data_IF_148799742644
#
_entry.id   IF_148799742644
#
_cell.length_a   1.000
_cell.length_b   1.000
_cell.length_c   1.000
_cell.angle_alpha   90.00
_cell.angle_beta   90.00
_cell.angle_gamma   90.00
#
_symmetry.space_group_name_H-M   'P 1'
#
loop_
_entity.id
_entity.type
_entity.pdbx_description
1 polymer ?
#
# COMPACT_ATOMS: atom_id res chain seq x y z
N UNK A 1 -8.99 -16.33 18.93
CA UNK A 1 -8.91 -14.61 17.86
C UNK A 1 -8.69 -15.28 16.88
N UNK A 2 -9.89 -14.72 15.47
CA UNK A 2 -9.96 -14.93 14.31
C UNK A 2 -8.67 -13.79 13.87
N UNK A 3 -7.79 -14.46 13.23
CA UNK A 3 -7.05 -13.52 12.45
C UNK A 3 -7.74 -13.06 11.10
N UNK A 4 -8.19 -11.58 11.26
CA UNK A 4 -8.97 -11.34 10.04
C UNK A 4 -8.39 -10.84 9.12
N UNK A 5 -7.25 -11.32 8.54
CA UNK A 5 -6.50 -11.32 7.24
C UNK A 5 -7.71 -11.17 6.16
N UNK A 6 -7.99 -9.98 5.59
CA UNK A 6 -8.73 -9.75 4.80
C UNK A 6 -7.81 -10.45 3.58
N UNK A 7 -8.02 -11.19 2.78
CA UNK A 7 -7.71 -11.54 1.40
C UNK A 7 -7.65 -10.49 0.38
N UNK A 8 -6.86 -9.58 0.61
CA UNK A 8 -6.98 -8.41 -0.36
C UNK A 8 -5.99 -8.65 -1.84
N UNK A 9 -7.09 -8.31 -2.71
CA UNK A 9 -6.45 -9.15 -4.28
C UNK A 9 -5.56 -8.70 -4.71
N UNK A 10 -5.03 -7.62 -4.01
CA UNK A 10 -3.76 -7.00 -4.63
C UNK A 10 -2.63 -6.76 -3.81
N UNK A 11 -1.33 -7.40 -4.21
CA UNK A 11 -0.12 -7.78 -3.58
C UNK A 11 0.35 -6.07 -2.84
N UNK A 12 0.76 -6.18 -1.76
CA UNK A 12 0.67 -5.01 -0.66
C UNK A 12 2.02 -5.21 -0.07
N UNK A 13 2.61 -4.04 0.65
CA UNK A 13 3.24 -3.51 1.76
C UNK A 13 2.87 -2.71 2.81
N UNK A 14 2.60 -3.43 3.51
CA UNK A 14 2.02 -2.29 5.23
C UNK A 14 3.30 -1.96 5.62
N UNK A 15 2.74 -1.02 6.65
CA UNK A 15 3.68 -0.05 7.79
C UNK A 15 2.62 -0.94 9.19
N UNK A 16 2.65 -1.22 10.02
CA UNK A 16 1.73 -0.68 11.24
C UNK A 16 2.25 0.66 12.01
N UNK A 17 1.05 1.12 12.39
CA UNK A 17 1.13 2.18 13.24
C UNK A 17 1.97 1.92 14.44
N UNK A 18 2.53 2.75 15.19
CA UNK A 18 3.23 2.44 16.68
C UNK A 18 1.85 2.64 17.51
N UNK A 19 0.69 2.82 17.40
CA UNK A 19 -0.65 2.95 18.41
C UNK A 19 -1.19 1.81 18.06
N UNK A 20 -2.48 1.50 19.11
CA UNK A 20 -3.43 0.48 18.62
C UNK A 20 -3.70 -0.03 17.52
N UNK A 21 -3.13 -0.55 16.36
CA UNK A 21 -3.77 -1.13 14.88
C UNK A 21 -5.47 -1.72 14.70
N UNK A 22 -6.10 -1.67 15.91
CA UNK A 22 -7.32 -1.98 15.19
C UNK A 22 -8.23 -0.68 15.26
N UNK A 23 -7.62 0.09 15.59
CA UNK A 23 -8.56 1.95 15.88
C UNK A 23 -7.59 2.74 14.79
N UNK A 24 -6.37 2.31 14.55
CA UNK A 24 -5.79 3.79 13.62
C UNK A 24 -6.47 3.59 12.82
N UNK A 25 -6.35 4.87 11.92
CA UNK A 25 -6.62 5.84 10.78
C UNK A 25 -5.83 5.04 9.48
N UNK A 26 -6.15 4.46 8.94
CA UNK A 26 -5.49 4.13 7.28
C UNK A 26 -5.47 4.65 6.22
N UNK A 27 -3.67 4.88 5.43
CA UNK A 27 -3.62 5.31 4.55
C UNK A 27 -3.10 4.46 3.65
N UNK A 28 -4.11 4.52 1.92
CA UNK A 28 -3.99 3.90 1.31
C UNK A 28 -2.49 4.60 0.39
N UNK A 29 -1.41 3.91 -0.25
CA UNK A 29 -0.49 4.81 -1.21
C UNK A 29 -0.96 3.81 -2.35
N UNK A 30 -1.08 4.23 -3.55
CA UNK A 30 -1.17 4.01 -4.75
C UNK A 30 -0.14 4.85 -5.43
N UNK A 31 0.89 3.88 -5.98
CA UNK A 31 2.08 4.27 -6.99
C UNK A 31 1.89 4.81 -8.42
N UNK A 32 2.75 5.40 -9.04
CA UNK A 32 2.18 5.92 -10.40
C UNK A 32 2.51 4.71 -11.42
N UNK A 33 2.19 4.95 -12.36
CA UNK A 33 2.13 4.52 -13.56
C UNK A 33 3.54 3.59 -13.96
N UNK A 34 4.23 2.74 -13.97
CA UNK A 34 5.44 1.79 -14.23
C UNK A 34 6.17 1.68 -12.99
N UNK A 35 5.61 1.92 -11.64
CA UNK A 35 6.42 1.90 -10.31
C UNK A 35 5.57 0.51 -9.52
N UNK A 36 6.12 0.48 -8.62
CA UNK A 36 5.44 -0.54 -7.56
C UNK A 36 4.98 0.26 -6.34
N UNK A 37 4.56 -0.81 -5.53
CA UNK A 37 4.65 -0.74 -3.71
C UNK A 37 5.08 -0.63 -2.86
N UNK A 38 6.49 -0.32 -3.42
CA UNK A 38 7.69 0.15 -2.28
C UNK A 38 8.28 1.44 -2.51
N UNK A 39 8.30 1.78 -4.11
CA UNK A 39 8.90 3.28 -4.76
C UNK A 39 8.22 4.49 -3.53
N UNK A 40 6.84 4.32 -3.27
CA UNK A 40 6.30 5.43 -2.34
C UNK A 40 6.61 5.02 -0.59
N UNK A 41 7.04 4.16 -0.48
CA UNK A 41 7.49 3.82 1.50
C UNK A 41 8.06 4.61 1.48
N UNK A 42 9.71 5.40 1.30
CA UNK A 42 10.55 6.65 1.57
C UNK A 42 9.42 7.81 2.11
N UNK A 43 8.33 8.44 0.98
CA UNK A 43 7.50 9.12 1.38
C UNK A 43 6.48 9.20 2.38
N UNK A 44 5.74 7.59 2.85
CA UNK A 44 5.12 7.14 3.39
C UNK A 44 5.28 7.48 5.30
N UNK A 45 6.85 7.14 5.08
CA UNK A 45 7.80 7.50 6.45
C UNK A 45 8.01 8.90 6.82
N UNK A 46 7.40 10.21 5.94
CA UNK A 46 7.10 11.11 6.46
C UNK A 46 5.58 11.45 7.00
N UNK A 47 4.63 10.59 6.96
CA UNK A 47 3.70 10.80 7.54
C UNK A 47 3.18 10.41 9.46
N UNK A 48 2.61 10.95 9.76
CA UNK A 48 2.77 10.48 11.26
C UNK A 48 2.83 9.32 11.68
N UNK A 49 3.27 8.22 12.17
CA UNK A 49 3.07 7.21 13.29
C UNK A 49 2.39 6.35 13.83
N UNK A 50 1.18 7.56 14.10
CA UNK A 50 -0.42 6.72 14.48
C UNK A 50 -0.65 6.59 13.21
N UNK A 51 -0.44 6.63 12.11
CA UNK A 51 -1.41 5.89 11.07
C UNK A 51 -0.70 4.30 10.56
N UNK A 52 -1.95 3.66 10.27
CA UNK A 52 -1.62 2.09 9.53
C UNK A 52 -1.22 2.34 8.01
N UNK A 53 0.12 2.65 7.12
CA UNK A 53 0.06 2.30 6.13
C UNK A 53 -0.30 1.26 4.88
N UNK A 54 -0.59 1.56 4.42
CA UNK A 54 -1.34 0.04 2.99
C UNK A 54 -0.77 1.00 2.02
N UNK A 55 0.86 0.33 1.31
CA UNK A 55 1.10 0.66 -0.18
C UNK A 55 0.35 -0.55 -0.91
N UNK A 56 0.36 0.12 -2.30
CA UNK A 56 -0.56 -1.22 -3.07
C UNK A 56 0.07 -1.62 -4.17
N UNK A 57 0.63 -2.71 -5.09
CA UNK A 57 1.10 -2.73 -6.44
C UNK A 57 -0.34 -2.98 -7.64
N UNK A 58 -0.39 -2.18 -8.55
CA UNK A 58 -1.32 -2.27 -9.32
C UNK A 58 -1.20 -3.41 -10.18
N UNK A 59 -2.44 -3.72 -10.35
CA UNK A 59 -2.58 -5.03 -10.83
C UNK A 59 -2.15 -6.05 -12.04
N UNK A 60 -1.42 -4.92 -12.74
CA UNK A 60 -0.88 -5.37 -14.33
C UNK A 60 0.24 -4.70 -14.48
N UNK A 61 0.69 -5.62 -15.22
CA UNK A 61 2.68 -5.44 -15.02
C UNK A 61 2.98 -4.27 -16.40
N UNK A 62 3.60 -3.84 -16.04
CA UNK A 62 4.16 -2.66 -17.01
C UNK A 62 5.74 -2.44 -17.10
N UNK A 63 6.13 -3.17 -18.15
CA UNK A 63 7.89 -3.12 -18.32
C UNK A 63 8.78 -1.90 -17.10
N UNK A 64 8.64 -2.92 -16.53
CA UNK A 64 9.81 -2.53 -15.32
C UNK A 64 9.27 -2.37 -13.32
N UNK A 65 7.43 -2.67 -13.47
CA UNK A 65 6.80 -1.74 -12.55
C UNK A 65 5.33 -2.35 -13.10
N UNK A 66 4.59 -1.62 -12.54
CA UNK A 66 2.93 -2.02 -12.57
C UNK A 66 2.29 -0.48 -12.92
N UNK A 67 0.63 -1.22 -13.18
CA UNK A 67 -0.39 0.16 -13.88
C UNK A 67 -1.43 -0.32 -13.66
N UNK A 68 -2.46 0.59 -13.37
CA UNK A 68 -3.70 0.48 -12.81
C UNK A 68 -4.66 0.85 -13.78
N UNK A 69 -4.06 0.59 -14.91
CA UNK A 69 -5.40 0.89 -16.40
C UNK A 69 -4.20 1.16 -17.08
N UNK A 70 -4.96 0.96 -18.99
CA UNK A 70 -4.60 0.78 -20.03
C UNK A 70 -4.78 2.56 -20.37
N UNK A 71 -3.95 2.56 -21.16
CA UNK A 71 -3.79 4.50 -21.44
C UNK A 71 -4.18 3.95 -23.13
N UNK A 72 -5.73 3.84 -23.58
CA UNK A 72 -5.93 3.89 -24.82
C UNK A 72 -5.75 5.12 -25.68
#
# INVERSE_FOLDING_TARGET
>A
MSDTHADVPLEHVHVAPDADPANAPAVFVLHGRGADEEDLLPVARHLPDDLHVVSLRAPDPLQGGYTWYELD
#
